data_IF_537171494706
#
_entry.id   IF_537171494706
#
_cell.length_a   1.000
_cell.length_b   1.000
_cell.length_c   1.000
_cell.angle_alpha   90.00
_cell.angle_beta   90.00
_cell.angle_gamma   90.00
#
_symmetry.space_group_name_H-M   'P 1'
#
loop_
_entity.id
_entity.type
_entity.pdbx_description
1 polymer ?
#
# COMPACT_ATOMS: atom_id res chain seq x y z
N UNK A 1 -36.37 40.99 -9.33
CA UNK A 1 -35.25 40.00 -8.31
C UNK A 1 -36.41 38.19 -8.54
N UNK A 2 -35.22 37.48 -8.99
CA UNK A 2 -35.17 36.25 -9.35
C UNK A 2 -34.43 35.61 -7.94
N UNK A 3 -35.83 34.86 -7.23
CA UNK A 3 -35.11 34.41 -6.07
C UNK A 3 -34.16 33.36 -6.69
N UNK A 4 -33.08 32.89 -5.99
CA UNK A 4 -32.31 31.70 -6.51
C UNK A 4 -33.09 30.74 -5.65
N UNK A 5 -33.44 29.98 -5.86
CA UNK A 5 -33.79 28.50 -5.65
C UNK A 5 -32.52 28.17 -5.07
N UNK A 6 -32.00 27.86 -3.70
CA UNK A 6 -31.30 27.30 -3.31
C UNK A 6 -31.67 25.91 -3.11
N UNK A 7 -31.34 25.00 -4.00
CA UNK A 7 -31.11 23.97 -4.04
C UNK A 7 -30.62 23.14 -2.49
N UNK A 8 -31.35 22.79 -1.62
CA UNK A 8 -31.07 22.16 -0.46
C UNK A 8 -30.51 20.98 -0.93
N UNK A 9 -29.30 20.91 -0.84
CA UNK A 9 -28.51 19.42 -0.98
C UNK A 9 -29.03 18.37 0.23
N UNK A 10 -30.66 18.80 1.06
CA UNK A 10 -30.97 18.15 1.89
C UNK A 10 -30.85 16.28 1.81
N UNK A 11 -30.12 15.42 1.53
CA UNK A 11 -30.12 14.28 1.98
C UNK A 11 -28.81 13.66 2.44
N UNK A 12 -29.34 12.48 3.34
CA UNK A 12 -28.26 11.92 4.37
C UNK A 12 -27.17 10.84 3.09
N UNK A 13 -25.98 11.43 3.33
CA UNK A 13 -25.44 10.28 2.22
C UNK A 13 -24.75 8.79 3.15
N UNK A 14 -24.33 7.85 2.68
CA UNK A 14 -23.76 6.74 3.21
C UNK A 14 -22.48 6.65 2.83
N UNK A 15 -21.36 6.69 3.99
CA UNK A 15 -19.94 6.27 2.98
C UNK A 15 -19.51 4.80 3.85
N UNK A 16 -19.71 3.67 2.65
CA UNK A 16 -19.45 2.48 3.22
C UNK A 16 -17.70 2.70 3.72
N UNK A 17 -17.61 1.85 4.83
CA UNK A 17 -16.02 1.63 4.79
C UNK A 17 -15.22 3.10 5.59
N UNK A 18 -15.13 2.62 6.92
CA UNK A 18 -13.87 3.14 7.98
C UNK A 18 -13.03 3.68 8.04
N UNK A 19 -12.24 3.05 6.61
CA UNK A 19 -10.88 2.99 6.33
C UNK A 19 -10.60 4.90 6.07
N UNK A 20 -8.98 5.53 5.69
CA UNK A 20 -8.66 6.49 5.63
C UNK A 20 -9.19 7.48 4.50
N UNK A 21 -10.06 7.05 3.11
CA UNK A 21 -10.72 7.19 2.24
C UNK A 21 -12.15 8.05 2.68
N UNK A 22 -12.76 6.69 3.49
CA UNK A 22 -13.96 6.87 3.95
C UNK A 22 -14.28 7.77 5.19
N UNK A 23 -12.99 8.11 5.94
CA UNK A 23 -12.71 9.26 7.17
C UNK A 23 -12.25 10.48 6.62
N UNK A 24 -11.57 10.44 5.57
CA UNK A 24 -11.32 11.91 5.12
C UNK A 24 -12.21 12.39 4.37
N UNK A 25 -12.97 11.64 3.15
CA UNK A 25 -14.22 12.18 2.69
C UNK A 25 -15.18 11.96 3.73
N UNK A 26 -15.60 11.35 4.31
CA UNK A 26 -17.18 12.26 5.22
C UNK A 26 -16.58 13.32 6.35
N UNK A 27 -14.91 13.20 6.77
CA UNK A 27 -15.00 14.73 7.34
C UNK A 27 -14.93 15.79 6.61
N UNK A 28 -14.47 15.71 5.14
CA UNK A 28 -14.38 16.75 4.60
C UNK A 28 -16.28 17.55 3.72
N UNK A 29 -16.59 16.41 3.78
CA UNK A 29 -18.19 16.24 3.25
C UNK A 29 -19.00 16.79 4.68
N UNK A 30 -18.86 16.68 5.91
CA UNK A 30 -19.05 17.25 6.87
C UNK A 30 -18.66 18.29 7.38
N UNK A 31 -17.74 18.87 6.67
CA UNK A 31 -17.05 20.41 6.86
C UNK A 31 -17.94 21.37 6.08
N UNK A 32 -18.29 20.52 5.27
CA UNK A 32 -19.18 21.71 3.95
C UNK A 32 -21.00 21.25 4.68
N UNK A 33 -21.15 20.78 5.58
CA UNK A 33 -22.27 20.83 6.25
C UNK A 33 -23.07 19.67 5.31
N UNK A 34 -23.06 18.89 4.99
CA UNK A 34 -23.49 17.66 4.51
C UNK A 34 -23.81 16.75 5.57
N UNK A 35 -24.98 15.71 5.35
CA UNK A 35 -25.49 15.02 6.21
C UNK A 35 -24.70 13.94 6.41
N UNK A 36 -24.02 13.03 6.36
CA UNK A 36 -23.42 11.51 6.52
C UNK A 36 -23.45 10.59 7.50
N UNK A 37 -23.27 9.80 6.95
CA UNK A 37 -23.01 8.47 8.17
C UNK A 37 -21.94 7.27 7.71
N UNK A 38 -20.98 6.87 8.14
CA UNK A 38 -19.89 6.36 7.98
C UNK A 38 -20.34 4.62 8.39
N UNK A 39 -20.26 3.86 7.83
CA UNK A 39 -20.87 2.14 7.80
C UNK A 39 -19.17 1.60 8.21
N UNK A 40 -18.82 1.17 9.18
CA UNK A 40 -18.16 0.51 9.37
C UNK A 40 -18.18 -0.78 9.59
N UNK A 41 -17.50 -1.99 9.04
CA UNK A 41 -17.59 -3.47 9.55
C UNK A 41 -16.86 -3.91 10.94
N UNK A 42 -15.84 -3.08 11.25
CA UNK A 42 -15.03 -3.48 12.05
C UNK A 42 -15.21 -3.37 13.81
N UNK A 43 -14.95 -3.49 14.84
CA UNK A 43 -15.25 -2.61 16.23
C UNK A 43 -14.31 -1.47 15.94
N UNK A 44 -13.26 -1.14 15.54
CA UNK A 44 -12.90 0.22 15.00
C UNK A 44 -12.40 0.79 13.60
N UNK A 45 -12.30 1.72 13.56
CA UNK A 45 -11.63 1.86 11.94
C UNK A 45 -10.40 2.50 11.75
N UNK A 46 -10.03 2.51 10.34
CA UNK A 46 -8.41 2.56 10.08
C UNK A 46 -8.39 1.52 8.91
N UNK A 47 -8.97 0.71 8.68
CA UNK A 47 -8.71 -0.46 7.85
C UNK A 47 -7.33 -0.88 7.56
N UNK A 48 -5.79 -0.60 6.47
CA UNK A 48 -5.28 -1.25 6.49
C UNK A 48 -4.36 0.09 7.42
N UNK A 49 -4.52 0.92 7.51
CA UNK A 49 -3.72 1.87 8.76
C UNK A 49 -4.08 2.04 10.19
N UNK A 50 -4.69 0.25 10.17
CA UNK A 50 -4.64 0.15 11.78
C UNK A 50 -3.36 -0.08 12.14
N UNK A 51 -2.77 -0.11 13.65
CA UNK A 51 -1.94 -0.60 14.42
C UNK A 51 -1.93 -1.46 15.52
N UNK A 52 -1.39 -2.41 16.03
CA UNK A 52 -1.02 -3.27 16.97
C UNK A 52 -0.12 -2.63 18.35
N UNK A 53 -0.78 -1.85 19.13
CA UNK A 53 -0.81 -1.66 20.55
C UNK A 53 -0.38 -2.54 21.91
N UNK A 54 0.32 -3.28 22.11
CA UNK A 54 0.09 -4.30 22.41
C UNK A 54 1.59 -4.42 23.93
N UNK A 55 1.43 -4.57 25.28
CA UNK A 55 2.53 -4.63 25.95
C UNK A 55 3.64 -3.21 25.44
N UNK A 56 3.87 -2.15 25.24
CA UNK A 56 4.49 -1.17 24.72
C UNK A 56 4.77 -1.25 23.35
N UNK A 57 4.62 -2.25 22.95
CA UNK A 57 4.87 -2.24 21.29
C UNK A 57 3.95 -1.93 20.44
N UNK A 58 4.38 -1.33 19.39
CA UNK A 58 3.20 -0.78 18.19
C UNK A 58 4.07 -1.19 17.26
N UNK A 59 2.85 -1.84 16.41
CA UNK A 59 2.74 -2.23 15.00
C UNK A 59 2.04 -2.01 13.57
N UNK A 60 2.15 -1.42 12.64
CA UNK A 60 1.42 -1.51 12.06
C UNK A 60 0.69 -2.51 11.00
N UNK A 61 -0.32 -2.65 11.10
CA UNK A 61 -1.14 -4.37 10.35
C UNK A 61 -0.87 -4.46 8.79
N UNK A 62 -1.33 -3.41 8.25
CA UNK A 62 -1.20 -3.24 6.41
C UNK A 62 0.31 -3.09 6.02
N UNK A 63 1.43 -3.58 6.76
CA UNK A 63 2.57 -3.67 6.69
C UNK A 63 3.21 -1.73 6.84
N UNK A 64 4.58 -1.80 6.80
CA UNK A 64 5.02 -0.20 7.15
C UNK A 64 4.68 0.66 6.73
N UNK A 65 3.84 2.14 6.73
CA UNK A 65 3.16 2.79 6.62
C UNK A 65 4.19 4.22 6.43
N UNK A 66 4.45 5.15 6.18
CA UNK A 66 5.39 6.16 6.09
C UNK A 66 4.43 7.44 5.49
N UNK A 67 4.42 8.66 6.20
CA UNK A 67 3.75 9.82 5.72
C UNK A 67 4.85 10.65 4.98
N UNK A 68 4.24 10.80 3.54
CA UNK A 68 5.11 11.27 2.32
C UNK A 68 4.31 11.93 1.34
N UNK A 69 4.37 13.02 0.85
CA UNK A 69 3.93 13.26 -0.50
C UNK A 69 4.23 14.43 -1.14
N UNK A 70 4.65 14.49 -2.79
CA UNK A 70 4.93 15.51 -3.26
C UNK A 70 3.78 16.98 -3.26
N UNK A 71 2.65 16.11 -3.06
CA UNK A 71 1.54 16.98 -2.86
C UNK A 71 1.71 18.09 -1.74
N UNK A 72 1.65 19.01 -1.41
CA UNK A 72 2.32 20.31 -0.35
C UNK A 72 0.67 20.09 0.61
N UNK A 73 -0.54 19.81 -0.24
CA UNK A 73 -2.15 19.83 0.30
C UNK A 73 -1.91 18.74 1.38
N UNK A 74 -2.11 17.75 0.71
CA UNK A 74 -2.01 16.22 0.92
C UNK A 74 -0.99 16.10 2.38
N UNK A 75 0.03 16.71 2.24
CA UNK A 75 1.19 16.70 3.09
C UNK A 75 0.86 16.93 4.36
N UNK A 76 0.47 18.52 4.31
CA UNK A 76 0.08 18.80 5.33
C UNK A 76 -1.04 18.97 6.20
N UNK A 77 -2.17 18.48 5.25
CA UNK A 77 -3.46 17.37 5.97
C UNK A 77 -2.91 16.76 6.81
N UNK A 78 -2.06 15.92 6.18
CA UNK A 78 -1.50 14.52 7.14
C UNK A 78 -1.02 15.32 8.35
N UNK A 79 -0.02 16.11 8.55
CA UNK A 79 0.65 16.67 9.40
C UNK A 79 -0.07 17.41 11.02
N UNK A 80 -0.72 18.51 10.17
CA UNK A 80 -1.82 19.14 10.77
C UNK A 80 -3.03 18.53 11.64
N UNK A 81 -3.28 17.14 11.29
CA UNK A 81 -3.81 15.63 12.08
C UNK A 81 -3.08 15.47 12.98
N UNK A 82 -1.89 15.13 13.05
CA UNK A 82 -1.05 14.95 13.91
C UNK A 82 -0.13 15.68 14.55
N UNK A 83 -0.79 17.32 14.86
CA UNK A 83 0.11 18.19 15.74
C UNK A 83 1.65 17.78 15.80
N UNK A 84 1.88 17.51 16.99
CA UNK A 84 2.97 17.88 17.08
C UNK A 84 3.77 16.38 17.71
N UNK A 85 2.63 15.46 17.22
CA UNK A 85 2.90 13.93 17.29
C UNK A 85 3.81 12.95 15.95
N UNK A 86 4.74 13.72 15.50
CA UNK A 86 5.61 13.44 14.14
C UNK A 86 6.93 13.44 14.42
N UNK A 87 7.84 12.39 14.24
CA UNK A 87 9.15 13.00 13.75
C UNK A 87 9.49 12.72 12.03
N UNK A 88 10.42 13.75 11.51
CA UNK A 88 10.61 13.48 10.28
C UNK A 88 12.28 12.53 10.27
N UNK A 89 11.84 11.49 9.37
CA UNK A 89 13.10 10.61 9.37
C UNK A 89 14.05 10.80 7.73
N UNK A 90 15.16 10.50 7.79
CA UNK A 90 15.96 10.42 6.43
C UNK A 90 15.55 8.73 6.09
N UNK A 91 15.44 8.34 5.05
CA UNK A 91 15.56 7.20 4.46
C UNK A 91 16.63 6.61 4.41
N UNK A 92 16.78 5.16 4.49
CA UNK A 92 17.81 4.76 4.92
C UNK A 92 17.29 2.77 4.09
N UNK A 93 17.73 2.89 2.87
CA UNK A 93 16.96 1.57 2.31
C UNK A 93 17.55 0.73 1.84
N UNK A 94 18.05 -0.14 1.74
CA UNK A 94 18.34 -1.36 1.27
C UNK A 94 18.18 -2.91 0.09
N UNK A 95 18.75 -3.20 -0.18
CA UNK A 95 18.16 -4.36 -0.95
C UNK A 95 19.16 -5.58 -0.70
N UNK A 96 18.48 -6.53 0.26
CA UNK A 96 19.39 -8.10 0.54
C UNK A 96 19.70 -8.75 -0.76
N UNK A 97 20.53 -8.59 -1.25
CA UNK A 97 21.12 -9.67 -2.81
C UNK A 97 22.54 -10.23 -2.40
N UNK A 98 22.06 -11.70 -2.21
CA UNK A 98 22.87 -12.84 -2.07
C UNK A 98 24.13 -12.60 -0.99
N UNK A 99 23.44 -11.97 0.33
CA UNK A 99 24.28 -11.52 1.98
C UNK A 99 24.43 -9.90 1.29
N UNK A 100 24.75 -9.41 0.42
CA UNK A 100 25.44 -8.20 0.00
C UNK A 100 24.00 -7.07 0.44
N UNK A 101 24.51 -6.02 1.03
CA UNK A 101 23.63 -4.47 0.88
C UNK A 101 23.71 -3.66 -0.23
N UNK A 102 22.85 -3.75 -0.93
CA UNK A 102 22.85 -3.19 -2.33
C UNK A 102 21.93 -1.50 -2.39
N UNK A 103 22.50 -0.74 -2.30
CA UNK A 103 21.74 0.91 -2.57
C UNK A 103 20.71 0.94 -3.21
N UNK A 104 19.32 1.05 -2.74
CA UNK A 104 17.82 1.67 -3.13
C UNK A 104 17.96 2.76 -3.61
N UNK A 105 17.45 2.75 -5.14
CA UNK A 105 17.03 1.43 -5.91
C UNK A 105 18.59 1.08 -6.75
N UNK A 106 18.15 -0.49 -7.18
CA UNK A 106 19.22 -1.17 -7.37
C UNK A 106 20.17 -0.94 -8.35
N UNK A 107 19.67 -0.25 -9.43
CA UNK A 107 20.65 0.28 -10.68
C UNK A 107 21.28 1.40 -9.80
N UNK A 108 21.21 2.29 -8.74
CA UNK A 108 22.04 3.30 -8.04
C UNK A 108 22.67 2.06 -6.95
N UNK A 109 23.15 1.38 -6.93
CA UNK A 109 23.60 0.61 -5.98
C UNK A 109 24.97 -0.87 -6.83
N UNK A 110 24.99 -0.61 -7.86
CA UNK A 110 25.69 -1.43 -8.67
C UNK A 110 27.03 -1.57 -8.01
N UNK A 111 27.72 -0.64 -7.64
CA UNK A 111 29.34 -0.96 -7.32
C UNK A 111 29.07 -1.36 -5.61
N UNK A 112 28.01 -1.84 -4.87
CA UNK A 112 27.66 -2.99 -4.26
C UNK A 112 27.94 -4.10 -4.21
N UNK A 113 27.75 -4.30 -5.58
CA UNK A 113 27.97 -5.81 -6.23
C UNK A 113 29.39 -6.83 -6.65
N UNK A 114 29.63 -7.79 -6.68
CA UNK A 114 30.79 -8.09 -7.35
C UNK A 114 31.29 -7.97 -8.46
N UNK A 115 32.70 -7.37 -8.39
CA UNK A 115 32.93 -6.75 -9.56
C UNK A 115 32.30 -6.86 -11.47
N UNK A 116 32.25 -8.64 -11.11
CA UNK A 116 31.97 -9.55 -12.31
C UNK A 116 30.49 -9.15 -12.56
N UNK A 117 29.66 -8.94 -12.02
CA UNK A 117 27.77 -9.15 -11.23
C UNK A 117 27.84 -7.06 -11.70
N UNK A 118 28.69 -6.20 -11.60
CA UNK A 118 28.62 -4.98 -11.83
C UNK A 118 29.03 -4.31 -13.00
N UNK A 119 29.84 -5.04 -13.71
CA UNK A 119 30.47 -5.24 -15.07
C UNK A 119 29.24 -5.78 -16.02
N UNK A 120 28.28 -7.10 -15.71
CA UNK A 120 27.43 -7.40 -16.01
C UNK A 120 26.23 -6.99 -16.42
N UNK A 121 25.58 -5.62 -15.22
CA UNK A 121 24.49 -4.86 -15.26
C UNK A 121 25.04 -3.75 -15.76
N UNK A 122 26.05 -3.08 -15.90
CA UNK A 122 26.94 -1.87 -16.42
C UNK A 122 26.60 -2.15 -18.10
N UNK A 123 27.35 -3.20 -18.53
CA UNK A 123 27.21 -3.98 -19.92
C UNK A 123 25.92 -3.90 -20.80
N UNK A 124 25.43 -4.51 -19.85
CA UNK A 124 23.87 -4.96 -20.54
C UNK A 124 23.02 -3.41 -20.37
N UNK A 125 23.03 -2.79 -19.69
CA UNK A 125 22.25 -1.76 -19.61
C UNK A 125 22.72 -0.48 -20.64
N UNK A 126 24.50 -0.34 -20.64
CA UNK A 126 24.62 0.40 -21.86
C UNK A 126 24.42 -0.32 -23.33
N UNK A 127 24.66 -1.32 -23.51
CA UNK A 127 24.01 -2.33 -24.78
C UNK A 127 22.71 -1.47 -25.19
N UNK A 128 21.77 -1.68 -24.14
CA UNK A 128 20.36 -1.38 -24.16
C UNK A 128 19.80 -0.05 -24.66
N UNK A 129 20.74 0.62 -24.04
CA UNK A 129 20.53 2.06 -24.50
C UNK A 129 20.74 2.47 -26.06
N UNK A 130 22.19 1.56 -26.23
CA UNK A 130 22.80 1.59 -27.81
C UNK A 130 21.57 1.31 -29.17
N UNK A 131 21.23 -0.11 -28.51
CA UNK A 131 20.08 -0.64 -29.42
C UNK A 131 18.42 0.27 -29.19
N UNK A 132 18.35 0.98 -28.45
CA UNK A 132 17.02 1.81 -28.11
C UNK A 132 17.34 3.01 -29.53
N UNK A 133 18.73 3.97 -29.18
CA UNK A 133 19.08 4.77 -29.90
C UNK A 133 18.70 4.20 -31.71
N UNK A 134 18.90 3.29 -31.81
CA UNK A 134 19.07 3.09 -33.14
C UNK A 134 17.82 2.12 -33.23
N UNK A 135 16.81 2.97 -33.04
CA UNK A 135 15.33 2.31 -32.93
C UNK A 135 15.34 0.32 -33.45
N UNK A 136 15.94 -0.43 -32.86
CA UNK A 136 16.26 -2.06 -32.69
C UNK A 136 15.55 -2.72 -31.75
N UNK A 137 14.91 -2.14 -30.65
CA UNK A 137 13.97 -2.47 -29.84
C UNK A 137 12.23 -2.45 -29.95
N UNK A 138 11.54 -3.76 -29.43
CA UNK A 138 10.33 -3.14 -29.79
C UNK A 138 9.66 -2.41 -28.51
N UNK A 139 8.81 -1.96 -28.80
CA UNK A 139 7.94 -1.27 -27.44
C UNK A 139 7.70 -2.62 -26.57
N UNK A 140 7.84 -1.80 -24.97
CA UNK A 140 7.55 -3.03 -24.53
C UNK A 140 5.76 -3.56 -24.00
N UNK A 141 5.50 -4.35 -23.72
CA UNK A 141 3.94 -4.73 -23.90
C UNK A 141 3.72 -5.29 -22.52
N UNK A 142 4.05 -5.62 -21.60
CA UNK A 142 4.39 -6.33 -20.11
C UNK A 142 5.69 -5.67 -19.12
N UNK A 143 5.96 -6.21 -17.76
CA UNK A 143 6.50 -6.25 -16.92
C UNK A 143 8.30 -6.65 -17.75
N UNK A 144 8.13 -7.50 -17.85
CA UNK A 144 9.16 -9.01 -18.01
C UNK A 144 9.61 -7.92 -19.43
N UNK A 145 9.54 -7.60 -20.43
CA UNK A 145 9.83 -7.16 -21.23
C UNK A 145 10.16 -5.47 -21.19
N UNK A 146 9.08 -4.88 -21.01
CA UNK A 146 9.70 -3.62 -20.27
C UNK A 146 11.38 -3.29 -19.14
N UNK A 147 11.44 -4.17 -18.15
CA UNK A 147 12.22 -4.27 -17.69
C UNK A 147 13.99 -4.28 -18.35
N UNK A 148 14.16 -5.26 -19.33
CA UNK A 148 14.65 -5.57 -20.34
C UNK A 148 15.11 -4.57 -21.53
N UNK A 149 13.87 -3.96 -21.62
CA UNK A 149 13.72 -2.85 -22.44
C UNK A 149 14.56 -1.55 -21.38
N UNK A 150 14.33 -1.07 -20.29
CA UNK A 150 14.90 -0.02 -19.52
C UNK A 150 15.68 -0.03 -18.78
N UNK A 151 16.53 -1.34 -18.58
CA UNK A 151 17.35 -1.64 -17.55
C UNK A 151 18.27 -2.79 -18.18
N UNK A 152 18.16 -3.30 -19.08
CA UNK A 152 19.28 -4.42 -19.99
C UNK A 152 18.95 -5.45 -19.09
N UNK A 153 19.66 -6.96 -19.16
CA UNK A 153 19.24 -7.80 -18.85
C UNK A 153 19.99 -8.11 -17.64
N UNK A 154 21.52 -7.69 -17.51
CA UNK A 154 21.72 -7.57 -16.10
C UNK A 154 20.96 -7.37 -14.64
N UNK A 155 20.37 -6.34 -14.50
CA UNK A 155 19.29 -5.25 -14.08
C UNK A 155 18.35 -6.10 -13.49
N UNK A 156 18.05 -6.44 -14.43
CA UNK A 156 16.35 -7.15 -15.15
C UNK A 156 16.18 -8.26 -14.49
N UNK A 157 17.20 -9.57 -14.85
CA UNK A 157 17.30 -10.73 -14.18
C UNK A 157 17.61 -10.64 -12.83
N UNK A 158 18.48 -9.76 -12.37
CA UNK A 158 18.81 -10.23 -11.15
C UNK A 158 17.96 -9.85 -9.94
N UNK A 159 17.28 -8.35 -10.21
CA UNK A 159 16.52 -7.73 -9.25
C UNK A 159 15.00 -7.37 -9.90
N UNK A 160 14.82 -6.77 -10.85
CA UNK A 160 13.35 -6.50 -10.92
C UNK A 160 12.23 -7.54 -11.20
N UNK A 161 12.76 -8.34 -11.79
CA UNK A 161 11.54 -9.61 -12.33
C UNK A 161 11.76 -10.61 -11.31
N UNK A 162 12.71 -10.92 -10.28
CA UNK A 162 12.40 -11.59 -8.91
C UNK A 162 11.78 -11.29 -7.95
N UNK A 163 12.09 -9.71 -8.20
CA UNK A 163 11.33 -8.91 -7.00
C UNK A 163 9.81 -8.84 -6.82
N UNK A 164 9.30 -8.40 -8.51
CA UNK A 164 8.71 -8.51 -8.76
C UNK A 164 7.65 -9.05 -8.43
N UNK A 165 7.83 -10.08 -9.09
CA UNK A 165 7.63 -11.63 -9.21
C UNK A 165 6.73 -12.15 -7.75
N UNK A 166 8.34 -11.97 -7.06
CA UNK A 166 7.92 -12.30 -5.42
C UNK A 166 6.55 -11.35 -4.59
N UNK A 167 6.52 -10.07 -4.49
CA UNK A 167 5.44 -9.21 -4.44
C UNK A 167 4.53 -9.48 -4.82
N UNK A 168 4.46 -9.44 -6.67
CA UNK A 168 2.95 -9.27 -6.72
C UNK A 168 2.28 -10.65 -7.32
N UNK A 169 3.44 -11.87 -7.32
CA UNK A 169 3.05 -13.77 -7.09
C UNK A 169 2.32 -13.70 -8.56
N UNK A 170 2.88 -13.00 -9.09
CA UNK A 170 2.77 -13.12 -10.67
C UNK A 170 3.44 -13.08 -11.58
N UNK A 171 3.55 -14.28 -12.79
CA UNK A 171 4.16 -13.63 -13.61
C UNK A 171 5.21 -12.34 -14.51
N UNK A 172 6.21 -11.91 -14.30
CA UNK A 172 6.23 -10.48 -14.94
C UNK A 172 6.06 -10.18 -16.05
N UNK A 173 5.41 -10.97 -17.26
CA UNK A 173 5.15 -11.54 -18.60
C UNK A 173 3.36 -10.96 -19.09
N UNK A 174 2.82 -11.18 -17.38
CA UNK A 174 1.23 -10.97 -17.29
C UNK A 174 1.11 -9.96 -16.57
N UNK A 175 2.25 -9.32 -16.30
CA UNK A 175 1.89 -7.93 -15.44
C UNK A 175 2.02 -6.69 -16.20
N UNK A 176 0.88 -5.87 -16.59
CA UNK A 176 0.58 -4.84 -17.03
C UNK A 176 1.94 -3.22 -17.00
N UNK A 177 1.69 -2.73 -17.50
CA UNK A 177 2.47 -1.63 -17.58
C UNK A 177 1.75 -0.15 -17.02
N UNK A 178 1.06 -0.16 -16.23
CA UNK A 178 0.17 0.91 -16.09
C UNK A 178 0.15 1.46 -14.90
N UNK A 179 1.43 1.13 -14.31
CA UNK A 179 1.95 1.15 -12.86
C UNK A 179 3.61 1.19 -12.49
N UNK A 180 4.13 1.26 -13.84
CA UNK A 180 5.34 0.84 -13.95
C UNK A 180 6.36 2.35 -13.42
N UNK A 181 5.78 3.37 -14.16
CA UNK A 181 6.24 4.87 -13.33
C UNK A 181 6.42 4.92 -11.85
N UNK A 182 5.85 3.84 -11.00
CA UNK A 182 5.84 3.71 -9.66
C UNK A 182 7.86 3.53 -9.78
N UNK A 183 8.08 2.44 -10.23
CA UNK A 183 9.93 2.12 -10.35
C UNK A 183 10.55 3.10 -10.43
N UNK A 184 11.43 3.55 -9.78
CA UNK A 184 11.99 4.64 -9.56
C UNK A 184 13.07 4.05 -11.52
N UNK A 185 13.28 5.17 -11.56
CA UNK A 185 14.18 5.50 -13.20
C UNK A 185 15.16 6.29 -12.97
N UNK A 186 16.40 6.07 -12.23
CA UNK A 186 17.73 7.07 -12.15
C UNK A 186 18.08 8.29 -13.53
N UNK A 187 18.34 9.09 -13.67
CA UNK A 187 19.27 9.42 -14.99
C UNK A 187 20.31 8.45 -15.31
N UNK A 188 20.70 8.18 -16.04
CA UNK A 188 21.74 7.35 -16.97
C UNK A 188 23.20 7.52 -16.47
N UNK A 189 23.47 9.14 -16.27
CA UNK A 189 24.56 9.36 -15.64
C UNK A 189 24.55 9.14 -14.15
N UNK A 190 23.70 8.72 -12.72
CA UNK A 190 23.54 8.23 -11.71
C UNK A 190 23.79 6.48 -11.70
N UNK A 191 23.15 5.80 -13.08
CA UNK A 191 23.66 4.77 -12.84
C UNK A 191 25.21 4.39 -13.13
N UNK A 192 25.94 5.07 -13.80
CA UNK A 192 27.66 5.55 -14.65
C UNK A 192 28.36 5.68 -13.27
N UNK A 193 27.74 6.96 -12.68
CA UNK A 193 28.48 7.02 -11.58
C UNK A 193 28.57 6.16 -10.18
N UNK A 194 27.10 5.73 -10.09
CA UNK A 194 26.75 4.64 -8.94
C UNK A 194 27.45 3.15 -9.27
N UNK A 195 27.79 2.99 -10.85
CA UNK A 195 28.31 1.92 -10.58
C UNK A 195 30.10 1.97 -10.66
N UNK A 196 30.91 3.12 -10.66
CA UNK A 196 31.93 3.35 -10.30
C UNK A 196 32.36 3.72 -8.68
N UNK A 197 31.71 3.39 -7.95
CA UNK A 197 31.39 3.74 -6.49
C UNK A 197 31.19 5.59 -6.52
N UNK A 198 31.02 6.18 -7.15
CA UNK A 198 30.53 7.54 -7.09
C UNK A 198 29.19 7.62 -6.47
N UNK A 199 29.45 8.77 -4.93
CA UNK A 199 28.21 8.83 -4.38
C UNK A 199 27.10 9.62 -4.88
N UNK A 200 26.02 9.25 -5.51
CA UNK A 200 24.96 9.88 -6.03
C UNK A 200 23.85 9.87 -4.89
N UNK A 201 22.53 10.74 -4.96
CA UNK A 201 21.27 10.65 -3.90
C UNK A 201 20.69 9.69 -4.39
N UNK A 202 20.92 9.34 -6.05
CA UNK A 202 19.97 8.47 -6.70
C UNK A 202 18.51 8.73 -6.52
N UNK A 203 17.19 7.84 -6.01
CA UNK A 203 16.23 8.24 -6.00
C UNK A 203 15.49 9.00 -5.27
N UNK A 204 15.28 10.24 -4.91
CA UNK A 204 15.57 11.74 -3.73
C UNK A 204 13.96 11.44 -3.97
N UNK A 205 12.90 11.18 -4.55
CA UNK A 205 12.01 10.73 -3.62
C UNK A 205 12.14 9.55 -2.69
N UNK A 206 10.73 10.61 -1.58
CA UNK A 206 10.60 9.87 -0.75
C UNK A 206 12.04 9.91 -0.03
N UNK A 207 13.01 10.59 -0.05
CA UNK A 207 14.09 11.03 0.45
C UNK A 207 14.36 11.18 2.12
N UNK A 208 13.22 11.71 2.72
CA UNK A 208 12.39 12.56 3.88
C UNK A 208 11.06 11.84 4.22
N UNK A 209 10.47 11.23 5.17
CA UNK A 209 9.45 10.47 5.39
C UNK A 209 9.01 11.31 7.30
N UNK A 210 8.21 11.02 7.10
CA UNK A 210 7.60 11.56 8.82
C UNK A 210 6.60 10.35 8.77
N UNK A 211 6.42 9.63 10.33
CA UNK A 211 5.97 8.68 11.49
C UNK A 211 5.66 9.52 12.31
N UNK A 212 4.76 9.08 13.07
CA UNK A 212 3.77 9.16 14.16
C UNK A 212 5.07 8.97 15.72
N UNK A 213 5.41 9.87 16.71
CA UNK A 213 6.41 9.46 17.58
C UNK A 213 5.34 8.27 18.24
N UNK A 214 3.76 8.45 18.60
CA UNK A 214 3.59 7.54 19.01
C UNK A 214 2.52 7.30 18.72
N UNK A 215 2.15 5.77 18.80
CA UNK A 215 0.65 5.17 18.16
C UNK A 215 0.41 4.69 16.92
N UNK A 216 1.57 4.71 15.79
CA UNK A 216 1.74 4.05 14.79
C UNK A 216 1.22 5.01 13.71
N UNK A 217 0.76 4.36 12.60
CA UNK A 217 0.26 4.99 11.69
C UNK A 217 -1.29 5.22 12.29
N UNK A 218 -2.26 4.80 12.97
CA UNK A 218 -3.59 4.85 13.39
C UNK A 218 -3.08 6.34 14.12
N UNK A 219 -2.50 6.56 14.31
CA UNK A 219 -2.35 7.94 14.96
C UNK A 219 -3.19 8.97 14.04
N UNK A 220 -2.69 8.87 13.01
CA UNK A 220 -3.59 9.68 12.27
C UNK A 220 -5.00 9.42 11.73
N UNK A 221 -5.08 7.91 11.67
CA UNK A 221 -7.09 7.85 11.73
C UNK A 221 -7.60 8.23 13.13
N UNK A 222 -7.42 8.13 14.29
CA UNK A 222 -7.46 8.58 16.02
C UNK A 222 -7.74 10.01 15.52
N UNK A 223 -6.80 10.85 14.77
CA UNK A 223 -6.89 11.91 14.99
C UNK A 223 -8.48 12.51 13.91
N UNK A 224 -8.41 11.74 12.95
CA UNK A 224 -9.66 12.07 12.17
C UNK A 224 -10.82 11.21 12.44
N UNK A 225 -11.05 10.30 12.99
CA UNK A 225 -12.13 9.74 14.17
C UNK A 225 -12.66 10.60 15.05
N UNK A 226 -11.79 11.39 15.75
CA UNK A 226 -11.95 12.28 17.06
C UNK A 226 -12.83 13.74 16.23
N UNK A 227 -13.11 14.01 15.43
CA UNK A 227 -13.71 14.95 14.66
C UNK A 227 -14.78 14.79 14.19
N UNK A 228 -15.35 13.82 13.95
CA UNK A 228 -16.39 12.98 13.19
C UNK A 228 -17.32 11.71 13.96
N UNK A 229 -16.51 11.65 14.91
CA UNK A 229 -16.89 10.32 15.79
C UNK A 229 -18.57 9.83 15.63
N UNK A 230 -19.56 11.22 15.67
CA UNK A 230 -21.16 10.98 15.84
C UNK A 230 -21.49 10.26 14.60
N UNK A 231 -20.55 10.44 13.39
CA UNK A 231 -20.92 9.98 12.27
C UNK A 231 -20.93 8.40 12.09
N UNK A 232 -19.71 7.92 12.80
CA UNK A 232 -19.53 6.44 12.53
C UNK A 232 -20.77 5.71 13.34
N UNK A 233 -20.82 4.68 12.60
CA UNK A 233 -21.38 3.47 12.89
C UNK A 233 -20.40 2.21 12.95
N UNK A 234 -19.81 1.81 13.68
CA UNK A 234 -19.22 0.99 14.10
C UNK A 234 -19.59 -1.28 13.73
N UNK A 235 -18.93 -2.18 13.79
CA UNK A 235 -20.26 -3.49 13.54
C UNK A 235 -21.65 -3.71 12.49
N UNK A 236 -21.02 -2.48 11.59
CA UNK A 236 -21.66 -2.61 10.84
C UNK A 236 -21.22 -3.20 8.94
N UNK A 237 -21.41 -4.46 9.09
CA UNK A 237 -20.77 -5.06 7.85
C UNK A 237 -22.05 -5.27 6.78
N UNK A 238 -21.53 -4.13 6.04
CA UNK A 238 -22.86 -4.22 5.07
C UNK A 238 -22.78 -5.73 3.26
N UNK A 239 -23.86 -6.25 3.90
CA UNK A 239 -24.34 -7.14 2.96
C UNK A 239 -25.00 -7.17 2.22
N UNK A 240 -26.01 -6.14 1.80
CA UNK A 240 -26.93 -5.83 0.71
C UNK A 240 -26.81 -3.83 0.60
N UNK A 241 -26.38 -3.85 -0.60
CA UNK A 241 -26.94 -2.08 -1.38
C UNK A 241 -27.79 -2.50 -2.41
N UNK A 242 -29.55 -1.38 -1.79
CA UNK A 242 -29.98 -1.73 -2.93
C UNK A 242 -30.99 -0.23 -3.21
N UNK A 243 -31.82 0.00 -4.15
CA UNK A 243 -32.34 1.27 -4.27
C UNK A 243 -33.95 0.59 -4.12
N UNK A 244 -34.84 1.45 -3.29
CA UNK A 244 -36.30 1.51 -3.11
C UNK A 244 -36.88 2.72 -3.22
N UNK A 245 -38.13 3.02 -4.31
CA UNK A 245 -38.31 4.10 -4.68
C UNK A 245 -36.86 5.07 -4.83
N UNK A 246 -36.78 6.40 -4.20
CA UNK A 246 -36.00 7.20 -4.84
C UNK A 246 -34.78 7.27 -3.71
N UNK A 247 -34.78 6.50 -2.64
CA UNK A 247 -33.54 6.38 -1.86
C UNK A 247 -32.97 4.41 -2.01
N UNK A 248 -31.53 4.85 -1.31
CA UNK A 248 -30.36 3.80 -1.36
C UNK A 248 -31.15 3.11 -0.27
N UNK A 249 -31.31 1.81 -0.02
CA UNK A 249 -30.98 0.97 1.46
C UNK A 249 -29.74 0.40 1.33
N UNK A 250 -29.20 0.49 2.50
CA UNK A 250 -27.87 -0.12 3.09
C UNK A 250 -28.59 -1.19 4.61
N UNK A 251 -28.17 -2.60 4.47
CA UNK A 251 -28.59 -3.51 5.21
C UNK A 251 -27.17 -4.50 5.37
N UNK A 252 -26.51 -5.02 6.78
CA UNK A 252 -26.20 -5.36 7.17
C UNK A 252 -26.46 -7.45 7.64
N UNK A 253 -27.80 -7.42 6.94
CA UNK A 253 -28.58 -8.83 7.23
C UNK A 253 -29.15 -8.59 8.30
N UNK A 254 -28.88 -7.57 9.52
CA UNK A 254 -30.04 -7.40 10.63
C UNK A 254 -30.61 -5.91 11.04
N UNK A 255 -30.34 -5.14 10.36
CA UNK A 255 -30.86 -3.35 10.23
C UNK A 255 -30.78 -3.13 9.01
N UNK A 256 -31.72 -2.10 8.71
CA UNK A 256 -31.49 -1.01 7.54
C UNK A 256 -31.30 0.10 7.55
N UNK A 257 -30.67 0.87 6.63
CA UNK A 257 -30.64 2.22 6.77
C UNK A 257 -31.03 2.86 5.61
N UNK A 258 -31.84 3.84 5.43
CA UNK A 258 -32.19 4.33 3.98
C UNK A 258 -31.30 6.21 3.99
N UNK A 259 -30.42 5.95 2.60
CA UNK A 259 -29.82 7.28 2.27
C UNK A 259 -30.15 7.68 0.79
N UNK A 260 -29.79 9.10 0.48
CA UNK A 260 -30.46 9.74 -0.41
C UNK A 260 -28.96 9.44 -2.02
N UNK A 261 -27.72 9.08 -1.50
CA UNK A 261 -26.45 8.97 -1.95
C UNK A 261 -25.50 7.88 -1.17
N UNK A 262 -25.23 6.97 -1.95
CA UNK A 262 -23.87 6.19 -1.49
C UNK A 262 -22.52 6.54 -1.63
N UNK A 263 -21.29 6.70 -1.45
CA UNK A 263 -20.35 6.77 -1.62
C UNK A 263 -19.28 5.53 -0.76
N UNK A 264 -18.88 4.67 -1.71
CA UNK A 264 -18.16 3.31 -1.82
C UNK A 264 -16.41 3.42 -1.41
N UNK A 265 -15.95 3.09 -0.03
CA UNK A 265 -15.05 3.21 0.20
C UNK A 265 -13.82 1.44 0.17
N UNK A 266 -15.31 0.72 0.59
CA UNK A 266 -14.90 -0.52 0.29
C UNK A 266 -13.91 -1.57 -1.01
N UNK A 267 -13.88 -2.19 -0.41
CA UNK A 267 -13.16 -3.21 -1.39
C UNK A 267 -14.49 -3.74 -2.53
N UNK A 268 -14.13 -3.18 -3.60
CA UNK A 268 -14.90 -3.26 -4.72
C UNK A 268 -15.89 -4.63 -5.30
N UNK A 269 -15.24 -5.62 -4.66
CA UNK A 269 -15.13 -6.69 -4.43
C UNK A 269 -16.78 -7.32 -4.17
N UNK A 270 -16.22 -6.60 -2.50
CA UNK A 270 -17.36 -6.63 -1.27
C UNK A 270 -18.70 -6.05 -2.02
N UNK A 271 -18.24 -4.76 -2.50
CA UNK A 271 -19.58 -3.73 -3.36
C UNK A 271 -20.35 -4.76 -4.15
N UNK A 272 -19.56 -5.40 -5.06
CA UNK A 272 -20.39 -6.19 -6.23
C UNK A 272 -21.07 -7.24 -5.84
N UNK A 273 -20.54 -8.27 -4.35
CA UNK A 273 -21.70 -9.18 -3.57
C UNK A 273 -22.34 -8.73 -3.50
N UNK A 274 -22.46 -7.35 -2.84
CA UNK A 274 -23.40 -6.29 -1.89
C UNK A 274 -24.98 -5.72 -2.91
N UNK A 275 -24.75 -5.21 -3.92
CA UNK A 275 -25.26 -4.90 -4.99
C UNK A 275 -25.94 -6.10 -6.26
N UNK A 276 -27.03 -5.99 -6.60
CA UNK A 276 -27.61 -7.18 -8.07
C UNK A 276 -27.01 -6.78 -8.94
N UNK A 277 -26.01 -6.96 -9.05
CA UNK A 277 -25.13 -6.49 -10.55
C UNK A 277 -24.76 -7.57 -11.59
N UNK A 278 -25.09 -7.00 -13.05
CA UNK A 278 -24.97 -7.83 -13.96
C UNK A 278 -23.69 -9.03 -14.44
N UNK A 279 -24.14 -9.84 -14.57
CA UNK A 279 -23.33 -10.75 -14.87
C UNK A 279 -21.61 -10.52 -15.55
N UNK A 280 -21.75 -9.48 -16.48
CA UNK A 280 -20.83 -8.72 -17.09
C UNK A 280 -20.06 -8.45 -15.99
N UNK A 281 -20.82 -7.60 -14.51
CA UNK A 281 -19.79 -6.68 -14.05
C UNK A 281 -19.29 -7.74 -13.36
N UNK A 282 -20.05 -9.31 -12.35
CA UNK A 282 -19.37 -10.20 -11.82
C UNK A 282 -18.47 -10.91 -12.15
N UNK A 283 -18.31 -11.22 -13.34
CA UNK A 283 -17.29 -11.88 -14.41
C UNK A 283 -15.83 -10.58 -14.45
N UNK A 284 -15.94 -9.83 -14.95
CA UNK A 284 -14.92 -8.34 -14.81
C UNK A 284 -14.43 -8.36 -13.35
N UNK A 285 -15.21 -8.08 -12.15
CA UNK A 285 -14.64 -8.30 -11.21
C UNK A 285 -14.12 -9.71 -10.75
N UNK A 286 -14.96 -11.15 -10.88
CA UNK A 286 -13.59 -11.72 -10.61
C UNK A 286 -12.39 -11.91 -11.00
N UNK A 287 -12.52 -11.20 -12.63
CA UNK A 287 -10.84 -11.47 -13.28
C UNK A 287 -9.69 -10.66 -12.22
N UNK A 288 -10.37 -9.38 -11.75
CA UNK A 288 -9.44 -7.79 -11.38
C UNK A 288 -9.17 -9.33 -9.98
N UNK A 289 -7.58 -8.61 -9.90
CA UNK A 289 -6.56 -9.50 -9.25
C UNK A 289 -6.19 -8.47 -8.24
N UNK A 290 -6.06 -9.49 -7.07
CA UNK A 290 -4.70 -8.47 -5.97
C UNK A 290 -4.38 -9.60 -4.91
N UNK A 291 -3.49 -9.07 -4.12
CA UNK A 291 -2.94 -10.07 -3.51
C UNK A 291 -3.03 -9.63 -1.85
N UNK A 292 -2.94 -10.51 -0.66
CA UNK A 292 -2.84 -10.48 0.47
C UNK A 292 -1.38 -10.10 1.29
N UNK A 293 -1.79 -9.57 2.44
CA UNK A 293 -0.87 -10.02 3.20
C UNK A 293 -0.49 -10.06 4.48
N UNK A 294 0.51 -10.65 4.70
CA UNK A 294 1.15 -10.95 6.29
C UNK A 294 1.78 -10.50 6.75
N UNK A 295 1.71 -9.67 8.27
CA UNK A 295 2.82 -8.97 9.02
C UNK A 295 3.21 -9.72 9.84
N UNK A 296 4.24 -10.28 9.53
CA UNK A 296 5.02 -10.51 11.44
C UNK A 296 5.43 -9.30 11.99
N UNK A 297 5.42 -9.26 13.10
CA UNK A 297 5.27 -8.16 14.14
C UNK A 297 6.46 -9.20 15.07
N UNK A 298 7.54 -8.46 15.07
CA UNK A 298 9.13 -9.15 15.80
C UNK A 298 9.22 -8.10 17.22
N UNK A 299 9.14 -8.10 18.45
CA UNK A 299 9.88 -7.62 19.41
C UNK A 299 11.52 -8.13 19.54
N UNK A 300 12.72 -7.23 19.79
CA UNK A 300 13.87 -8.02 19.95
C UNK A 300 14.60 -7.16 20.92
N UNK A 301 14.75 -7.87 21.98
CA UNK A 301 15.77 -7.86 22.92
C UNK A 301 17.02 -7.02 23.04
N UNK A 302 17.31 -6.22 22.03
CA UNK A 302 18.53 -4.72 21.62
C UNK A 302 18.08 -4.12 21.49
N UNK A 303 18.93 -3.17 21.86
CA UNK A 303 18.20 -1.35 21.79
C UNK A 303 18.15 -0.77 20.21
N UNK A 304 19.30 -1.67 19.45
CA UNK A 304 19.39 -1.36 18.37
C UNK A 304 19.59 -2.36 17.16
N UNK A 305 19.43 -2.12 16.16
CA UNK A 305 19.48 -3.43 15.35
C UNK A 305 20.46 -3.38 13.78
N UNK A 306 20.04 -2.36 13.96
CA UNK A 306 20.90 -1.40 12.94
C UNK A 306 20.41 -0.03 12.39
N UNK A 307 20.67 0.74 11.49
CA UNK A 307 20.28 2.10 11.23
C UNK A 307 19.12 1.84 9.50
N UNK A 308 18.98 1.18 9.21
CA UNK A 308 17.88 0.91 8.47
C UNK A 308 16.52 0.88 8.55
N UNK A 309 15.93 1.66 7.39
CA UNK A 309 14.38 2.26 7.76
C UNK A 309 13.65 0.71 7.38
N UNK A 310 14.18 0.33 6.10
CA UNK A 310 13.30 -1.31 5.92
C UNK A 310 14.54 -1.74 4.68
N UNK A 311 14.68 -3.36 4.27
CA UNK A 311 15.19 -3.91 3.46
C UNK A 311 14.11 -4.40 2.29
N UNK A 312 14.32 -5.09 0.99
CA UNK A 312 13.96 -5.44 0.09
C UNK A 312 14.36 -7.19 0.23
N UNK A 313 13.80 -7.80 0.03
CA UNK A 313 14.19 -9.81 -0.07
C UNK A 313 13.88 -9.80 -1.29
N UNK A 314 14.83 -10.02 -2.49
CA UNK A 314 14.09 -10.41 -3.76
C UNK A 314 14.07 -11.90 -3.83
N UNK A 315 15.28 -12.82 -2.77
CA UNK A 315 15.12 -14.07 -2.88
C UNK A 315 13.93 -15.24 -2.35
N UNK A 316 13.93 -16.17 -3.33
CA UNK A 316 12.46 -16.44 -3.76
C UNK A 316 12.41 -17.81 -2.76
N UNK A 317 13.54 -18.14 -1.77
CA UNK A 317 14.03 -19.08 -0.64
C UNK A 317 13.53 -18.52 0.32
N UNK A 318 12.99 -17.86 0.61
CA UNK A 318 12.21 -17.12 1.94
C UNK A 318 10.80 -16.61 1.49
N UNK A 319 9.95 -16.36 2.84
CA UNK A 319 8.71 -16.15 2.34
C UNK A 319 8.61 -14.33 1.97
N UNK A 320 9.72 -13.57 3.44
CA UNK A 320 9.03 -12.24 3.36
C UNK A 320 9.68 -11.80 2.30
N UNK A 321 9.36 -10.44 1.93
CA UNK A 321 9.21 -9.59 0.44
C UNK A 321 10.04 -8.42 1.13
N UNK A 322 9.75 -7.81 2.30
CA UNK A 322 10.43 -6.57 2.71
C UNK A 322 10.31 -6.81 4.47
N UNK A 323 11.58 -6.50 5.38
CA UNK A 323 11.74 -6.06 6.44
C UNK A 323 11.70 -4.75 6.39
N UNK A 324 10.78 -4.05 7.83
CA UNK A 324 10.77 -2.49 7.82
C UNK A 324 11.61 -2.93 9.67
N UNK A 325 11.95 -1.78 10.37
CA UNK A 325 12.49 -1.50 11.55
C UNK A 325 12.24 -0.39 12.53
N UNK A 326 10.65 -0.42 12.55
CA UNK A 326 9.71 0.32 13.11
C UNK A 326 10.49 1.25 14.14
N UNK A 327 11.22 0.65 14.94
CA UNK A 327 11.52 1.53 16.27
C UNK A 327 12.77 2.18 15.79
N UNK A 328 13.33 2.45 14.53
CA UNK A 328 14.13 3.47 13.60
C UNK A 328 13.21 4.35 12.84
N UNK A 329 12.00 4.52 12.96
CA UNK A 329 10.79 5.49 12.85
C UNK A 329 10.52 6.51 13.87
N UNK A 330 9.92 5.62 15.04
CA UNK A 330 10.08 6.00 16.26
C UNK A 330 10.66 4.94 17.53
N UNK A 331 11.13 5.68 18.54
CA UNK A 331 11.55 4.90 19.77
C UNK A 331 10.26 5.28 20.57
N UNK A 332 9.23 5.46 20.31
CA UNK A 332 8.30 5.34 21.17
C UNK A 332 7.31 4.58 20.98
N UNK A 333 7.66 3.67 19.77
CA UNK A 333 6.50 2.16 19.17
C UNK A 333 7.56 1.21 19.78
N UNK A 334 8.46 1.49 20.61
CA UNK A 334 9.04 0.25 21.33
C UNK A 334 9.03 0.11 22.73
N UNK A 335 9.60 -0.93 23.54
CA UNK A 335 9.39 -0.56 25.08
C UNK A 335 11.23 0.17 25.46
N UNK A 336 11.67 0.46 26.36
CA UNK A 336 13.01 0.81 26.35
C UNK A 336 14.11 -0.29 26.08
N UNK A 337 14.92 0.50 25.89
CA UNK A 337 16.15 -0.70 24.81
C UNK A 337 15.58 -2.01 24.35
N UNK A 338 14.70 -1.91 23.31
CA UNK A 338 14.30 -2.69 22.84
C UNK A 338 13.98 -2.17 21.07
N UNK A 339 14.18 -3.08 20.29
CA UNK A 339 14.07 -2.52 18.67
C UNK A 339 13.03 -3.48 17.98
N UNK A 340 12.41 -3.42 16.96
CA UNK A 340 11.54 -4.39 16.35
C UNK A 340 11.96 -4.37 14.79
N UNK A 341 10.90 -5.37 14.68
CA UNK A 341 10.98 -5.87 13.33
C UNK A 341 9.73 -6.07 12.65
N UNK A 342 9.10 -5.27 11.43
CA UNK A 342 8.22 -6.05 10.86
C UNK A 342 8.31 -6.54 9.55
N UNK A 343 8.00 -8.03 9.30
CA UNK A 343 8.59 -8.79 8.23
C UNK A 343 6.67 -8.59 7.73
N UNK A 344 6.75 -8.78 5.73
CA UNK A 344 6.09 -8.68 5.32
C UNK A 344 5.89 -10.00 4.16
N UNK A 345 4.86 -10.40 4.04
CA UNK A 345 4.95 -11.75 3.46
C UNK A 345 3.56 -11.72 2.45
N UNK A 346 3.54 -11.36 1.02
CA UNK A 346 2.34 -11.45 0.03
C UNK A 346 2.38 -13.17 -0.12
N UNK A 347 0.73 -12.95 -0.79
CA UNK A 347 0.52 -13.96 -0.55
C UNK A 347 -1.41 -13.87 -1.43
N UNK A 348 -1.65 -14.68 -1.97
CA UNK A 348 -3.15 -15.10 -2.51
C UNK A 348 -4.25 -15.59 -1.16
N UNK A 349 -5.47 -14.68 -0.94
CA UNK A 349 -5.95 -15.00 0.08
C UNK A 349 -6.47 -16.84 0.12
N UNK A 350 -6.53 -17.70 0.69
CA UNK A 350 -7.16 -18.51 0.64
C UNK A 350 -5.78 -19.20 -0.10
N UNK A 351 -4.86 -19.44 -0.31
CA UNK A 351 -3.26 -20.07 -0.57
C UNK A 351 -2.66 -21.23 0.67
N UNK A 352 -1.49 -22.00 0.47
CA UNK A 352 -1.20 -22.36 1.47
C UNK A 352 -0.35 -21.36 2.44
N UNK A 353 0.02 -20.73 2.24
CA UNK A 353 1.16 -19.22 2.61
C UNK A 353 -0.01 -18.74 3.82
N UNK A 354 -1.24 -18.37 3.34
CA UNK A 354 -2.79 -18.04 3.79
C UNK A 354 -3.10 -18.61 4.77
N UNK A 355 -2.76 -20.03 4.65
CA UNK A 355 -3.67 -21.13 5.57
C UNK A 355 -2.55 -21.63 6.67
N UNK A 356 -1.40 -21.33 6.60
CA UNK A 356 -0.31 -21.61 7.37
C UNK A 356 -0.68 -21.10 9.13
N UNK A 357 -0.66 -21.80 9.90
CA UNK A 357 -0.79 -21.55 11.49
C UNK A 357 0.31 -20.42 12.04
N UNK A 358 -0.03 -19.30 12.63
CA UNK A 358 0.51 -18.28 13.05
C UNK A 358 1.62 -18.58 13.29
N UNK A 359 2.37 -19.76 14.61
CA UNK A 359 3.01 -19.99 15.32
C UNK A 359 4.16 -20.99 13.65
N UNK A 360 3.76 -21.38 12.49
CA UNK A 360 4.31 -21.70 11.53
C UNK A 360 5.27 -20.63 10.74
N UNK A 361 4.18 -19.81 10.86
CA UNK A 361 4.53 -18.52 9.75
C UNK A 361 5.49 -17.65 11.09
N UNK A 362 5.71 -17.78 12.28
CA UNK A 362 6.40 -16.91 12.64
C UNK A 362 7.63 -17.81 12.85
N UNK A 363 8.13 -19.18 13.11
CA UNK A 363 9.22 -19.99 13.08
C UNK A 363 9.76 -19.82 11.91
N UNK A 364 9.02 -20.09 10.46
CA UNK A 364 9.58 -19.91 9.54
C UNK A 364 9.88 -18.14 9.18
N UNK A 365 9.31 -17.61 9.55
CA UNK A 365 9.80 -15.96 9.41
C UNK A 365 10.99 -15.35 10.04
N UNK A 366 11.56 -16.20 11.13
CA UNK A 366 12.78 -16.24 12.11
C UNK A 366 13.59 -16.92 11.64
N UNK A 367 13.48 -18.34 11.05
CA UNK A 367 14.38 -18.57 10.48
C UNK A 367 15.08 -18.08 9.45
N UNK A 368 14.09 -17.55 8.31
CA UNK A 368 14.45 -16.44 7.59
C UNK A 368 14.93 -15.72 7.63
N UNK A 369 14.81 -14.82 8.94
CA UNK A 369 15.40 -13.73 9.44
C UNK A 369 17.12 -14.11 9.96
N UNK A 370 17.34 -15.32 10.49
CA UNK A 370 18.32 -15.74 11.05
C UNK A 370 19.34 -16.40 9.63
N UNK A 371 18.45 -16.93 8.75
CA UNK A 371 19.73 -16.88 7.30
C UNK A 371 19.79 -16.17 6.21
N UNK A 372 19.04 -15.13 6.88
CA UNK A 372 19.43 -13.89 5.92
C UNK A 372 20.80 -12.74 7.00
N UNK A 373 21.05 -13.23 7.84
CA UNK A 373 21.73 -12.60 8.80
C UNK A 373 20.92 -11.30 9.41
N UNK A 374 19.80 -10.88 9.71
CA UNK A 374 19.18 -9.78 10.12
C UNK A 374 18.93 -10.09 11.12
N UNK A 375 18.88 -11.14 12.06
CA UNK A 375 18.72 -11.09 13.17
C UNK A 375 20.18 -12.83 13.62
N UNK A 376 20.99 -12.19 14.63
CA UNK A 376 21.82 -13.19 15.17
C UNK A 376 21.37 -14.72 15.99
N UNK A 377 20.71 -14.35 16.52
CA UNK A 377 20.03 -15.02 17.74
C UNK A 377 18.50 -15.16 17.73
N UNK A 378 18.00 -15.94 17.73
CA UNK A 378 16.17 -16.37 18.51
C UNK A 378 15.96 -16.66 19.63
N UNK A 379 16.68 -16.32 20.53
CA UNK A 379 16.44 -16.05 21.82
C UNK A 379 16.71 -14.42 22.14
N UNK A 380 16.60 -13.55 21.31
CA UNK A 380 16.99 -12.37 21.42
C UNK A 380 15.26 -11.66 21.27
N UNK A 381 14.35 -12.45 20.46
CA UNK A 381 13.11 -12.60 20.73
C UNK A 381 12.43 -12.75 21.54
N UNK A 382 11.85 -11.33 21.84
CA UNK A 382 10.96 -10.86 22.96
C UNK A 382 9.55 -10.51 22.62
N UNK A 383 8.90 -10.57 21.85
CA UNK A 383 7.33 -10.48 21.29
C UNK A 383 7.33 -10.87 19.76
N UNK A 384 6.17 -11.51 19.76
CA UNK A 384 5.90 -11.74 18.35
C UNK A 384 4.21 -11.84 18.23
N UNK A 385 3.71 -11.03 16.98
CA UNK A 385 2.02 -11.16 16.66
C UNK A 385 2.41 -11.85 14.86
N UNK A 386 1.38 -12.37 14.39
CA UNK A 386 0.75 -12.29 13.45
C UNK A 386 -0.18 -11.73 13.11
N UNK A 387 -0.67 -10.68 11.73
CA UNK A 387 -1.84 -10.29 11.22
C UNK A 387 -1.93 -10.12 9.88
N UNK A 388 -3.20 -10.76 9.40
CA UNK A 388 -3.54 -11.23 7.83
C UNK A 388 -4.59 -10.34 7.28
N UNK A 389 -4.21 -9.58 6.16
CA UNK A 389 -5.00 -8.46 5.86
C UNK A 389 -5.05 -9.19 4.38
N UNK A 390 -7.20 -9.38 4.05
CA UNK A 390 -7.22 -9.72 2.51
C UNK A 390 -7.10 -8.80 1.68
N UNK A 391 -7.16 -7.56 1.62
CA UNK A 391 -6.85 -6.76 0.48
C UNK A 391 -5.76 -5.78 0.50
N UNK A 392 -4.60 -6.34 0.31
CA UNK A 392 -3.43 -5.38 0.68
C UNK A 392 -2.62 -4.87 -0.90
N UNK A 393 -2.35 -5.14 -1.83
CA UNK A 393 -1.78 -5.03 -3.05
C UNK A 393 -2.77 -5.18 -4.14
N UNK A 394 -3.39 -4.43 -4.94
CA UNK A 394 -3.95 -4.55 -6.10
C UNK A 394 -3.34 -4.69 -7.44
N UNK A 395 -3.35 -5.93 -8.22
CA UNK A 395 -2.60 -6.36 -8.97
C UNK A 395 -3.10 -5.76 -10.66
N UNK A 396 -2.09 -5.13 -11.32
CA UNK A 396 -2.42 -5.10 -12.69
C UNK A 396 -1.73 -5.85 -13.77
N UNK A 397 -2.73 -6.86 -13.83
CA UNK A 397 -2.48 -7.69 -15.31
C UNK A 397 -2.50 -7.05 -16.37
N UNK A 398 -2.99 -7.59 -17.62
CA UNK A 398 -2.68 -7.40 -18.92
C UNK A 398 -3.93 -7.30 -19.63
N UNK A 399 -5.09 -7.77 -18.18
CA UNK A 399 -6.65 -7.52 -18.49
C UNK A 399 -7.06 -6.46 -18.09
N UNK A 400 -6.41 -5.81 -16.80
CA UNK A 400 -6.98 -4.92 -15.69
C UNK A 400 -7.75 -3.71 -15.90
N UNK A 401 -7.42 -3.05 -17.24
CA UNK A 401 -7.82 -1.95 -17.32
C UNK A 401 -9.39 -1.93 -18.11
N UNK A 402 -9.53 -3.33 -18.69
CA UNK A 402 -10.90 -3.72 -19.70
C UNK A 402 -11.54 -4.00 -18.80
N UNK A 403 -11.52 -4.85 -17.61
CA UNK A 403 -12.02 -5.24 -16.13
C UNK A 403 -12.58 -4.40 -15.56
N UNK A 404 -11.69 -3.63 -15.13
CA UNK A 404 -11.80 -1.99 -14.45
C UNK A 404 -12.63 -1.25 -15.09
N UNK A 405 -12.51 -0.78 -15.77
CA UNK A 405 -13.68 0.35 -17.03
C UNK A 405 -15.09 -0.69 -16.79
N UNK A 406 -15.01 -1.79 -17.22
CA UNK A 406 -16.38 -2.22 -16.82
C UNK A 406 -17.25 -2.33 -15.51
N UNK A 407 -16.45 -2.63 -14.35
CA UNK A 407 -16.70 -2.30 -13.09
C UNK A 407 -16.72 -0.77 -12.91
N UNK A 408 -16.33 0.07 -13.52
CA UNK A 408 -16.10 1.38 -12.52
C UNK A 408 -17.74 2.04 -13.62
N UNK A 409 -17.70 1.80 -15.19
CA UNK A 409 -19.36 2.26 -15.71
C UNK A 409 -20.05 1.88 -15.37
N UNK A 410 -20.41 0.33 -14.93
CA UNK A 410 -21.27 -0.08 -14.03
C UNK A 410 -21.66 1.22 -12.71
N UNK A 411 -20.41 1.50 -11.94
CA UNK A 411 -21.34 2.10 -10.69
C UNK A 411 -21.47 3.39 -10.84
N UNK A 412 -20.80 3.92 -11.64
CA UNK A 412 -21.28 5.42 -12.05
C UNK A 412 -22.54 5.31 -12.75
N UNK A 413 -23.13 4.28 -13.62
CA UNK A 413 -24.51 4.06 -14.30
C UNK A 413 -25.68 4.07 -13.17
N UNK A 414 -25.20 3.12 -12.18
CA UNK A 414 -26.13 2.87 -11.05
C UNK A 414 -26.12 4.22 -9.75
N UNK A 415 -25.00 5.14 -10.16
CA UNK A 415 -25.00 6.47 -8.95
C UNK A 415 -24.17 6.08 -7.96
N UNK A 416 -23.35 5.20 -7.57
CA UNK A 416 -22.38 4.77 -6.86
C UNK A 416 -21.14 5.42 -6.98
N UNK A 417 -21.14 6.29 -6.36
CA UNK A 417 -19.36 6.76 -5.92
C UNK A 417 -18.38 5.93 -5.58
N UNK A 418 -17.51 5.64 -6.20
CA UNK A 418 -16.05 4.41 -5.67
C UNK A 418 -14.92 5.74 -5.17
N UNK A 419 -14.47 5.45 -4.17
CA UNK A 419 -13.28 6.66 -3.51
C UNK A 419 -12.53 5.89 -2.97
N UNK A 420 -10.99 5.68 -3.31
CA UNK A 420 -9.85 4.76 -2.60
C UNK A 420 -9.26 3.65 -3.02
N UNK A 421 -8.16 3.52 -2.47
CA UNK A 421 -7.47 2.12 -3.34
C UNK A 421 -8.16 0.83 -3.84
N UNK A 422 -8.84 0.35 -2.59
CA UNK A 422 -9.54 -0.93 -3.16
C UNK A 422 -11.14 -0.77 -3.79
N UNK A 423 -11.73 0.63 -3.51
CA UNK A 423 -12.73 0.31 -4.22
C UNK A 423 -12.71 1.44 -5.67
N UNK A 424 -11.53 1.93 -5.73
CA UNK A 424 -11.42 2.57 -7.34
C UNK A 424 -10.42 1.44 -8.05
N UNK A 425 -10.18 0.24 -7.23
CA UNK A 425 -9.32 -0.59 -7.22
C UNK A 425 -8.08 -0.18 -8.16
N UNK A 426 -7.33 0.89 -7.52
CA UNK A 426 -6.48 1.46 -7.55
C UNK A 426 -5.05 1.31 -6.85
N UNK A 427 -3.76 1.00 -7.21
CA UNK A 427 -2.51 1.26 -6.72
C UNK A 427 -2.39 2.50 -5.81
N UNK A 428 -3.15 3.00 -4.53
CA UNK A 428 -2.91 4.18 -4.07
C UNK A 428 -2.19 3.91 -2.63
N UNK A 429 -1.33 5.24 -2.35
CA UNK A 429 -0.86 5.43 -1.53
C UNK A 429 -1.72 6.49 -0.46
N UNK A 430 -1.41 6.33 0.66
CA UNK A 430 -2.20 7.17 1.58
C UNK A 430 -2.58 9.36 0.87
N UNK A 431 -1.11 9.63 0.49
CA UNK A 431 -1.54 10.67 0.13
C UNK A 431 -2.23 10.81 -1.23
N UNK A 432 -2.48 9.71 -2.24
CA UNK A 432 -3.36 9.13 -3.19
C UNK A 432 -4.80 9.46 -2.90
N UNK A 433 -4.70 8.62 -1.72
CA UNK A 433 -5.94 8.23 -0.82
C UNK A 433 -7.00 9.89 -0.78
N UNK A 434 -6.12 10.51 -0.27
CA UNK A 434 -6.61 11.94 0.33
C UNK A 434 -6.74 12.44 -0.65
N UNK A 435 -5.59 13.01 -1.52
CA UNK A 435 -5.87 13.73 -2.55
C UNK A 435 -7.13 13.13 -3.74
N UNK A 436 -7.86 12.41 -4.01
CA UNK A 436 -8.91 11.59 -4.48
C UNK A 436 -10.34 11.90 -3.42
N UNK A 437 -10.11 11.95 -2.50
CA UNK A 437 -10.91 12.17 -1.90
C UNK A 437 -11.49 13.65 -1.44
N UNK A 438 -10.24 14.20 -1.83
CA UNK A 438 -10.15 16.19 -1.59
C UNK A 438 -10.31 16.37 -3.18
N UNK A 439 -10.62 15.74 -4.09
CA UNK A 439 -10.81 16.57 -5.53
C UNK A 439 -12.18 15.76 -5.31
N UNK A 440 -13.02 14.81 -4.92
CA UNK A 440 -14.07 14.86 -5.59
C UNK A 440 -15.20 14.93 -4.53
N UNK A 441 -14.48 15.63 -3.00
CA UNK A 441 -15.60 16.68 -2.51
C UNK A 441 -15.21 17.76 -3.11
N UNK A 442 -14.56 18.64 -3.79
CA UNK A 442 -14.31 20.13 -4.41
C UNK A 442 -15.16 19.72 -5.75
N UNK A 443 -15.04 18.84 -6.57
CA UNK A 443 -16.44 18.53 -7.38
C UNK A 443 -17.54 18.70 -7.96
N UNK A 444 -18.49 18.66 -6.12
CA UNK A 444 -19.60 18.20 -5.74
C UNK A 444 -19.83 19.31 -5.04
#
# INVERSE_FOLDING_TARGET
MIELQTNSRNGKIAILGGGLSGLVTGYLLNQNGESIEILEQEHETGGLMRSLVDDGWTFDYGGSHIIFSKNTEALNFMLDLLGENYIKNRRNTKILYNRSLVKYPFENGLSDLPKAETFECLNSFIQTLLCKEKDKLAKPKNLNEWSFYTFGEGIARKYLIPYNEKIWKLDAKLMGLDWVERIPSPPVEDILKSSLGIATEGYTHQLHFYYPKNGGIQALIKSLEAKIAQKITLNYNVKRVGRENDHWVVSDGKTEKSFNRIISTIPVQRLVAAVDAPQEVRNAISALKYNSLITVMLGINKNKLNDLSWLYIPDKTVLTHRVSFPSNFSLFVVPPGKSSILAEITCHFGDDVWRMKDSEIIERTIDDLVKLGIICNKDDICFNRVHREEYAYVLNDLDYLRNLSIVKNYFQEIGISLIGRFAEFMYLNMDACIQHSIAYVKGH
#
